data_IF_594115968690
#
_entry.id   IF_594115968690
#
_cell.length_a   1.000
_cell.length_b   1.000
_cell.length_c   1.000
_cell.angle_alpha   90.00
_cell.angle_beta   90.00
_cell.angle_gamma   90.00
#
_symmetry.space_group_name_H-M   'P 1'
#
loop_
_entity.id
_entity.type
_entity.pdbx_description
1 polymer ?
#
# COMPACT_ATOMS: atom_id res chain seq x y z
N UNK A 1 3.56 1.89 -22.61
CA UNK A 1 3.07 0.68 -21.38
C UNK A 1 1.74 0.40 -21.80
N UNK A 2 1.75 -0.89 -21.55
CA UNK A 2 0.13 -1.89 -21.70
C UNK A 2 -0.84 -1.14 -20.53
N UNK A 3 -0.80 -0.12 -19.44
CA UNK A 3 -1.62 0.25 -18.61
C UNK A 3 -2.37 1.71 -19.50
N UNK A 4 -0.93 1.84 -20.65
CA UNK A 4 -1.57 3.29 -20.92
C UNK A 4 -2.35 3.55 -22.14
N UNK A 5 -2.58 1.84 -22.78
CA UNK A 5 -3.15 1.42 -23.80
C UNK A 5 -4.08 0.72 -23.23
N UNK A 6 -4.63 0.03 -22.14
CA UNK A 6 -5.72 -0.08 -21.71
C UNK A 6 -6.60 0.67 -20.92
N UNK A 7 -6.02 1.87 -20.57
CA UNK A 7 -6.69 3.05 -19.46
C UNK A 7 -6.20 4.06 -20.30
N UNK A 8 -6.83 4.55 -21.41
CA UNK A 8 -6.65 5.73 -21.98
C UNK A 8 -7.53 6.78 -21.33
N UNK A 9 -6.81 7.69 -20.67
CA UNK A 9 -7.47 9.18 -20.48
C UNK A 9 -7.83 9.02 -19.27
N UNK A 10 -7.63 7.98 -18.52
CA UNK A 10 -8.26 7.96 -17.34
C UNK A 10 -6.98 8.48 -16.19
N UNK A 11 -7.61 9.05 -14.97
CA UNK A 11 -6.70 9.66 -14.04
C UNK A 11 -6.54 8.84 -13.24
N UNK A 12 -6.94 7.44 -12.98
CA UNK A 12 -6.35 6.28 -12.05
C UNK A 12 -6.90 4.93 -13.20
N UNK A 13 -5.87 4.04 -12.60
CA UNK A 13 -5.73 2.66 -13.10
C UNK A 13 -5.30 1.36 -12.31
N UNK A 14 -5.56 0.21 -12.29
CA UNK A 14 -5.11 -0.74 -11.75
C UNK A 14 -5.35 -1.94 -12.50
N UNK A 15 -3.90 -2.05 -12.78
CA UNK A 15 -3.16 -3.17 -14.23
C UNK A 15 -2.85 -4.27 -13.07
N UNK A 16 -2.89 -5.18 -13.55
CA UNK A 16 -2.31 -6.49 -12.86
C UNK A 16 -1.75 -7.50 -14.46
N UNK A 17 -0.43 -7.32 -13.99
CA UNK A 17 0.29 -8.82 -15.47
C UNK A 17 0.16 -9.66 -14.52
N UNK A 18 -0.48 -11.03 -14.97
CA UNK A 18 -0.43 -12.17 -14.71
C UNK A 18 0.55 -13.00 -15.02
N UNK A 19 1.59 -13.17 -16.43
CA UNK A 19 2.69 -13.82 -16.43
C UNK A 19 3.29 -13.02 -17.47
N UNK A 20 4.69 -13.16 -17.95
CA UNK A 20 5.67 -12.86 -18.81
C UNK A 20 5.08 -14.09 -20.01
N UNK A 21 4.77 -13.47 -21.33
CA UNK A 21 4.64 -14.47 -22.59
C UNK A 21 5.24 -15.74 -22.24
N UNK A 22 6.78 -15.15 -22.28
CA UNK A 22 7.64 -15.97 -22.28
C UNK A 22 8.26 -17.39 -20.72
N UNK A 23 7.55 -17.17 -19.99
CA UNK A 23 7.74 -17.82 -18.37
C UNK A 23 6.55 -17.62 -17.77
N UNK A 24 5.65 -18.59 -17.47
CA UNK A 24 4.37 -18.93 -16.53
C UNK A 24 4.64 -19.44 -15.46
N UNK A 25 5.50 -18.99 -14.90
CA UNK A 25 5.89 -19.88 -13.36
C UNK A 25 6.53 -18.36 -12.85
N UNK A 26 6.73 -17.26 -13.66
CA UNK A 26 7.73 -15.83 -13.17
C UNK A 26 6.39 -15.33 -12.17
N UNK A 27 6.69 -14.31 -10.88
CA UNK A 27 5.51 -13.37 -10.13
C UNK A 27 4.82 -12.46 -11.39
N UNK A 28 3.83 -12.86 -11.18
CA UNK A 28 2.68 -11.27 -11.87
C UNK A 28 2.79 -9.86 -11.19
N UNK A 29 3.30 -9.11 -11.71
CA UNK A 29 2.86 -7.67 -10.96
C UNK A 29 2.16 -6.82 -10.86
N UNK A 30 1.30 -5.97 -10.06
CA UNK A 30 0.48 -4.91 -9.68
C UNK A 30 1.23 -3.57 -10.19
N UNK A 31 0.70 -3.04 -11.32
CA UNK A 31 0.90 -1.25 -11.60
C UNK A 31 -0.45 -0.67 -11.26
N UNK A 32 -0.55 0.21 -10.26
CA UNK A 32 -1.39 0.88 -9.62
C UNK A 32 -1.32 2.78 -9.50
N UNK A 33 -1.93 3.50 -10.33
CA UNK A 33 -2.01 4.52 -10.46
C UNK A 33 -3.05 5.82 -10.33
N UNK A 34 -2.81 6.84 -9.69
CA UNK A 34 -4.14 7.59 -9.29
C UNK A 34 -3.73 9.07 -9.30
N UNK A 35 -4.41 10.19 -9.92
CA UNK A 35 -4.58 11.45 -9.56
C UNK A 35 -4.89 11.78 -8.25
N UNK A 36 -5.55 11.04 -7.02
CA UNK A 36 -5.93 10.81 -5.98
C UNK A 36 -5.06 10.69 -5.45
N UNK A 37 -4.57 12.33 -4.23
CA UNK A 37 -3.71 12.12 -3.21
C UNK A 37 -3.70 10.99 -1.85
N UNK A 38 -5.18 10.92 -2.05
CA UNK A 38 -5.41 9.69 -1.26
C UNK A 38 -5.18 8.12 -1.57
N UNK A 39 -4.71 7.94 -2.44
CA UNK A 39 -4.53 6.69 -3.45
C UNK A 39 -3.88 5.52 -2.37
N UNK A 40 -2.67 6.11 -2.22
CA UNK A 40 -2.02 5.25 -1.66
C UNK A 40 -1.98 5.27 0.33
N UNK A 41 -3.45 6.14 0.46
CA UNK A 41 -3.29 5.56 2.16
C UNK A 41 -4.34 4.61 2.18
N UNK A 42 -3.54 3.31 3.80
CA UNK A 42 -3.88 2.42 3.77
C UNK A 42 -5.40 2.39 3.48
N UNK A 43 -6.22 3.17 3.69
CA UNK A 43 -8.15 2.96 4.01
C UNK A 43 -8.26 2.80 2.40
N UNK A 44 -7.57 3.84 1.37
CA UNK A 44 -8.29 3.19 -0.04
C UNK A 44 -8.03 2.13 -0.77
N UNK A 45 -6.48 2.00 -0.32
CA UNK A 45 -5.91 0.97 -0.88
C UNK A 45 -6.52 -0.46 -0.16
N UNK A 46 -6.87 -0.32 0.92
CA UNK A 46 -7.19 -1.52 1.47
C UNK A 46 -8.67 -1.81 1.47
N UNK A 47 -9.31 -1.14 1.82
CA UNK A 47 -11.01 -1.22 1.85
C UNK A 47 -11.60 -0.56 0.86
N UNK A 48 -11.03 0.04 -0.32
CA UNK A 48 -12.04 0.81 -1.24
C UNK A 48 -12.25 -0.06 -2.38
N UNK A 49 -13.85 -0.14 -2.58
CA UNK A 49 -14.25 -0.74 -3.60
C UNK A 49 -13.67 -0.31 -4.93
N UNK A 50 -13.03 0.65 -5.08
CA UNK A 50 -12.61 1.10 -6.83
C UNK A 50 -11.69 0.28 -7.06
N UNK A 51 -10.71 -0.65 -5.48
CA UNK A 51 -9.88 -1.17 -6.19
C UNK A 51 -10.19 -2.73 -5.56
N UNK A 52 -10.97 -2.92 -5.80
CA UNK A 52 -11.53 -4.58 -5.77
C UNK A 52 -11.55 -5.43 -6.94
N UNK A 53 -10.91 -6.72 -6.80
CA UNK A 53 -10.89 -7.52 -8.39
C UNK A 53 -11.21 -8.66 -7.57
N UNK A 54 -11.97 -9.27 -8.13
CA UNK A 54 -11.87 -10.89 -7.93
C UNK A 54 -12.02 -11.80 -9.78
N UNK A 55 -11.71 -13.07 -9.33
CA UNK A 55 -11.61 -13.40 -10.41
C UNK A 55 -11.19 -15.36 -10.51
N UNK A 56 -12.48 -16.21 -10.82
CA UNK A 56 -12.71 -16.98 -10.43
C UNK A 56 -12.91 -18.33 -11.77
N UNK A 57 -11.81 -19.53 -11.53
CA UNK A 57 -12.54 -20.51 -12.42
C UNK A 57 -13.68 -21.07 -12.71
N UNK A 58 -14.49 -21.17 -14.09
CA UNK A 58 -15.58 -21.80 -13.81
C UNK A 58 -15.52 -23.17 -13.82
N UNK A 59 -14.47 -24.01 -13.42
CA UNK A 59 -14.82 -25.54 -12.96
C UNK A 59 -14.72 -25.29 -11.92
N UNK A 60 -15.05 -26.69 -11.33
CA UNK A 60 -15.15 -26.66 -10.03
C UNK A 60 -14.23 -28.06 -9.60
N UNK A 61 -13.20 -27.82 -8.57
CA UNK A 61 -12.41 -28.89 -7.80
C UNK A 61 -13.26 -30.02 -7.51
N UNK A 62 -13.51 -31.53 -8.14
CA UNK A 62 -13.79 -32.58 -7.37
C UNK A 62 -14.09 -32.94 -5.80
N UNK A 63 -14.87 -33.46 -5.76
CA UNK A 63 -15.04 -33.67 -4.19
C UNK A 63 -16.43 -33.23 -3.63
N UNK A 64 -16.39 -33.12 -2.40
CA UNK A 64 -17.58 -33.14 -1.21
C UNK A 64 -17.13 -31.50 -1.21
N UNK A 65 -18.32 -30.43 -2.02
CA UNK A 65 -18.24 -28.56 -1.39
C UNK A 65 -18.09 -28.32 -0.46
N UNK A 66 -19.19 -29.04 1.01
CA UNK A 66 -18.58 -28.47 1.75
C UNK A 66 -17.10 -28.67 2.71
N UNK A 67 -16.15 -29.98 2.04
CA UNK A 67 -15.20 -30.05 2.79
C UNK A 67 -13.83 -28.79 1.89
N UNK A 68 -14.26 -28.71 0.39
CA UNK A 68 -13.47 -28.45 -0.34
C UNK A 68 -13.57 -26.86 0.62
N UNK A 69 -14.67 -26.61 0.29
CA UNK A 69 -15.08 -25.29 0.67
C UNK A 69 -14.17 -24.73 2.39
N UNK A 70 -14.18 -25.28 3.31
CA UNK A 70 -13.31 -25.51 4.22
C UNK A 70 -11.94 -25.61 3.94
N UNK A 71 -11.31 -26.17 3.41
CA UNK A 71 -10.22 -26.33 2.95
C UNK A 71 -9.55 -25.67 2.30
N UNK A 72 -10.02 -24.80 1.25
CA UNK A 72 -9.77 -23.57 0.75
C UNK A 72 -9.55 -22.33 1.78
N UNK A 73 -10.96 -22.04 2.47
CA UNK A 73 -10.86 -21.08 3.06
C UNK A 73 -9.39 -21.52 4.54
N UNK A 74 -9.38 -22.22 4.73
CA UNK A 74 -8.43 -23.09 5.70
C UNK A 74 -7.09 -22.37 4.94
N UNK A 75 -6.87 -22.95 3.74
CA UNK A 75 -5.64 -22.69 3.29
C UNK A 75 -5.23 -21.27 3.14
N UNK A 76 -6.72 -20.49 2.40
CA UNK A 76 -6.16 -18.80 2.21
C UNK A 76 -5.80 -18.08 3.79
N UNK A 77 -6.69 -18.91 4.73
CA UNK A 77 -6.92 -17.99 6.47
C UNK A 77 -5.02 -18.03 7.09
N UNK A 78 -4.56 -19.42 6.08
CA UNK A 78 -3.40 -19.38 7.53
C UNK A 78 -2.30 -19.21 6.51
N UNK A 79 -2.34 -19.19 4.71
CA UNK A 79 -1.29 -18.65 3.93
C UNK A 79 -1.21 -16.77 4.47
N UNK A 80 -2.53 -16.32 4.24
CA UNK A 80 -2.41 -14.83 4.86
C UNK A 80 -2.03 -14.34 6.15
N UNK A 81 -1.82 -15.55 7.00
CA UNK A 81 -1.47 -15.32 8.70
C UNK A 81 0.05 -14.94 8.45
N UNK A 82 0.73 -16.36 7.51
CA UNK A 82 2.47 -16.49 7.45
C UNK A 82 2.69 -15.32 6.40
N UNK A 83 1.85 -14.76 5.21
CA UNK A 83 2.14 -13.48 4.80
C UNK A 83 2.43 -11.97 5.33
N UNK A 84 1.29 -11.97 6.26
CA UNK A 84 1.53 -10.71 7.00
C UNK A 84 2.46 -10.65 8.27
N UNK A 85 3.30 -12.21 8.67
CA UNK A 85 4.04 -12.36 9.53
C UNK A 85 5.67 -12.17 8.92
N UNK A 86 5.56 -12.47 7.69
CA UNK A 86 6.90 -12.23 6.72
C UNK A 86 7.38 -10.75 6.85
N UNK A 87 8.31 -10.76 6.40
CA UNK A 87 9.68 -9.59 6.46
C UNK A 87 8.71 -8.78 5.08
N UNK A 88 8.59 -9.64 4.54
CA UNK A 88 8.04 -9.23 2.78
C UNK A 88 6.85 -9.47 2.30
N UNK A 89 5.98 -9.65 3.64
CA UNK A 89 4.58 -9.75 3.53
C UNK A 89 4.29 -10.66 2.92
N UNK A 90 5.03 -11.37 2.49
CA UNK A 90 4.76 -12.60 1.21
C UNK A 90 4.52 -13.85 1.87
N UNK A 91 3.84 -14.46 1.56
CA UNK A 91 3.66 -16.56 1.62
C UNK A 91 3.23 -17.22 0.73
N UNK A 92 3.59 -18.12 0.28
CA UNK A 92 2.88 -19.72 0.04
C UNK A 92 2.59 -20.38 0.83
N UNK A 93 1.74 -21.30 0.14
CA UNK A 93 1.17 -22.02 1.17
C UNK A 93 0.36 -23.22 0.60
N UNK A 94 0.48 -24.51 0.92
CA UNK A 94 -0.13 -26.18 0.67
C UNK A 94 -0.91 -26.85 1.55
N UNK A 95 -2.11 -27.37 1.23
CA UNK A 95 -2.98 -28.36 1.67
C UNK A 95 -2.60 -29.86 0.53
N UNK A 96 -1.64 -30.92 1.69
CA UNK A 96 -1.76 -31.91 0.91
C UNK A 96 -3.23 -32.78 0.89
N UNK A 97 -3.49 -32.84 -0.63
CA UNK A 97 -4.85 -33.87 -0.69
C UNK A 97 -5.23 -35.01 -0.07
N UNK A 98 -4.16 -35.70 -0.06
CA UNK A 98 -3.64 -37.30 0.10
C UNK A 98 -4.14 -37.86 -1.45
N UNK A 99 -5.91 -38.49 -1.09
CA UNK A 99 -6.50 -39.01 -2.39
C UNK A 99 -7.07 -38.00 -2.88
N UNK A 100 -7.03 -36.68 -2.52
CA UNK A 100 -8.37 -35.78 -2.98
C UNK A 100 -6.88 -34.62 -3.42
N UNK A 101 -7.57 -33.52 -4.13
CA UNK A 101 -6.57 -32.26 -5.07
C UNK A 101 -6.08 -31.39 -4.00
N UNK A 102 -4.83 -31.31 -4.22
CA UNK A 102 -3.85 -31.03 -4.00
C UNK A 102 -3.84 -29.60 -3.90
N UNK A 103 -3.85 -28.49 -2.96
CA UNK A 103 -4.77 -27.14 -3.07
C UNK A 103 -3.65 -26.37 -2.63
N UNK A 104 -3.23 -25.02 -3.58
CA UNK A 104 -1.91 -23.99 -3.33
C UNK A 104 -2.82 -22.67 -3.05
N UNK A 105 -1.90 -22.16 -2.50
CA UNK A 105 -1.99 -20.50 -2.16
C UNK A 105 -1.28 -19.49 -2.05
N UNK A 106 -1.37 -18.64 -2.23
CA UNK A 106 -0.43 -17.10 -2.50
C UNK A 106 -1.25 -16.01 -1.64
N UNK A 107 -0.30 -15.48 -0.59
CA UNK A 107 -0.89 -14.13 -0.48
C UNK A 107 0.15 -13.25 -0.28
N UNK A 108 -0.35 -11.77 -0.33
CA UNK A 108 1.27 -11.43 -0.15
C UNK A 108 -0.04 -9.30 -0.44
N UNK A 109 0.96 -8.51 0.90
CA UNK A 109 0.69 -7.43 0.71
C UNK A 109 1.64 -6.64 -0.08
N UNK A 110 1.97 -5.30 -0.39
CA UNK A 110 2.73 -4.70 0.05
C UNK A 110 3.48 -4.22 1.18
N UNK A 111 5.07 -3.97 0.86
CA UNK A 111 5.46 -4.59 2.38
C UNK A 111 5.38 -3.24 3.04
N UNK A 112 5.03 -1.98 2.78
CA UNK A 112 4.89 -0.75 3.95
C UNK A 112 3.58 -0.88 4.62
N UNK A 113 2.77 -1.84 4.02
CA UNK A 113 1.72 -2.30 5.44
C UNK A 113 2.49 -2.79 6.61
N UNK A 114 1.82 -2.48 7.75
CA UNK A 114 2.12 -3.19 9.18
C UNK A 114 1.63 -4.73 9.34
N UNK A 115 1.95 -5.29 9.94
CA UNK A 115 1.44 -6.87 10.29
C UNK A 115 0.23 -6.58 10.52
N UNK A 116 -0.42 -6.05 11.36
CA UNK A 116 -1.87 -5.45 11.93
C UNK A 116 -2.55 -5.47 10.34
N UNK A 117 -2.22 -4.39 9.72
CA UNK A 117 -2.99 -3.83 8.47
C UNK A 117 -3.19 -4.89 7.08
N UNK A 118 -1.73 -5.39 7.18
CA UNK A 118 -1.73 -6.78 5.99
C UNK A 118 -2.89 -8.01 6.45
N UNK A 119 -2.80 -8.24 8.02
CA UNK A 119 -3.63 -9.63 8.07
C UNK A 119 -5.01 -9.14 8.02
N UNK A 120 -5.51 -7.85 8.35
CA UNK A 120 -6.89 -7.04 8.03
C UNK A 120 -7.24 -7.40 6.81
N UNK A 121 -6.79 -6.64 5.78
CA UNK A 121 -6.66 -6.51 4.62
C UNK A 121 -6.64 -8.12 3.96
N UNK A 122 -6.04 -8.66 4.12
CA UNK A 122 -5.54 -10.06 3.30
C UNK A 122 -7.30 -10.60 4.10
N UNK A 123 -7.70 -11.25 5.24
CA UNK A 123 -8.49 -11.26 5.98
C UNK A 123 -9.77 -10.70 5.43
N UNK A 124 -10.08 -9.78 4.88
CA UNK A 124 -10.78 -9.19 4.33
C UNK A 124 -11.55 -9.72 3.03
N UNK A 125 -10.15 -9.66 2.03
CA UNK A 125 -10.46 -10.68 1.10
C UNK A 125 -10.67 -12.20 0.96
N UNK A 126 -10.21 -12.99 2.29
CA UNK A 126 -11.06 -14.50 2.34
C UNK A 126 -12.11 -14.35 2.73
N UNK A 127 -12.94 -13.52 3.70
CA UNK A 127 -14.05 -13.35 4.23
C UNK A 127 -15.12 -13.17 2.99
N UNK A 128 -14.61 -12.26 1.61
CA UNK A 128 -15.32 -12.09 0.54
C UNK A 128 -15.44 -13.59 -0.33
N UNK A 129 -14.74 -14.50 0.34
CA UNK A 129 -15.07 -15.71 -0.62
C UNK A 129 -16.25 -16.52 -0.05
N UNK A 130 -17.19 -16.31 -0.96
CA UNK A 130 -18.23 -17.33 -0.66
C UNK A 130 -18.07 -18.74 -0.73
N UNK A 131 -19.53 -19.64 -0.66
CA UNK A 131 -19.44 -21.41 -0.52
C UNK A 131 -19.16 -21.70 -2.22
N UNK A 132 -19.45 -20.76 -3.07
CA UNK A 132 -19.94 -21.37 -4.27
C UNK A 132 -18.20 -21.05 -4.76
N UNK A 133 -17.82 -19.51 -4.71
CA UNK A 133 -16.33 -19.66 -4.57
C UNK A 133 -15.45 -20.55 -4.32
N UNK A 134 -15.26 -20.63 -2.98
CA UNK A 134 -14.82 -21.41 -2.49
C UNK A 134 -14.66 -23.48 -3.21
N UNK A 135 -15.23 -23.68 -3.90
CA UNK A 135 -15.33 -24.90 -4.81
C UNK A 135 -14.94 -24.76 -5.89
N UNK A 136 -14.30 -23.74 -6.65
CA UNK A 136 -14.13 -23.68 -8.06
C UNK A 136 -12.17 -24.34 -7.88
N UNK A 137 -11.82 -24.22 -9.37
CA UNK A 137 -10.24 -25.00 -9.46
C UNK A 137 -9.31 -23.87 -8.78
N UNK A 138 -9.54 -23.02 -8.97
CA UNK A 138 -8.77 -21.53 -8.95
C UNK A 138 -9.57 -20.09 -8.50
N UNK A 139 -9.26 -19.40 -7.63
CA UNK A 139 -9.63 -17.98 -7.65
C UNK A 139 -8.50 -17.15 -6.86
N UNK A 140 -8.65 -15.92 -7.28
CA UNK A 140 -7.44 -14.63 -7.18
C UNK A 140 -8.80 -13.63 -6.95
N UNK A 141 -8.32 -12.74 -5.56
CA UNK A 141 -8.89 -11.67 -5.04
C UNK A 141 -7.95 -10.67 -4.94
N UNK A 142 -8.16 -10.08 -5.16
CA UNK A 142 -6.96 -8.62 -4.91
C UNK A 142 -7.15 -7.29 -4.63
N UNK A 143 -6.64 -6.19 -4.25
CA UNK A 143 -6.86 -4.67 -3.67
C UNK A 143 -5.49 -4.53 -3.88
N UNK A 144 -5.51 -3.20 -4.27
CA UNK A 144 -3.86 -2.43 -4.74
C UNK A 144 -2.65 -2.57 -4.02
N UNK A 145 -3.37 -3.17 -2.41
CA UNK A 145 -2.26 -3.44 -1.43
C UNK A 145 -2.65 -4.80 -0.59
N UNK A 146 -3.29 -5.70 -1.05
CA UNK A 146 -3.11 -7.17 -0.44
C UNK A 146 -4.02 -8.11 -1.58
N UNK A 147 -3.38 -9.14 -1.76
CA UNK A 147 -4.13 -10.37 -3.05
C UNK A 147 -3.80 -11.32 -1.95
N UNK A 148 -4.94 -12.34 -2.48
CA UNK A 148 -5.07 -13.58 -2.24
C UNK A 148 -4.89 -14.50 -3.38
N UNK A 149 -4.40 -15.23 -4.18
CA UNK A 149 -4.55 -16.44 -4.82
C UNK A 149 -4.68 -17.85 -4.66
N UNK A 150 -5.54 -19.14 -4.58
CA UNK A 150 -5.37 -20.14 -4.64
C UNK A 150 -6.05 -20.92 -5.73
N UNK A 151 -5.33 -21.83 -5.78
CA UNK A 151 -5.59 -22.95 -7.53
C UNK A 151 -4.83 -24.12 -6.93
N UNK A 152 -6.03 -25.09 -7.52
CA UNK A 152 -5.97 -27.07 -7.81
C UNK A 152 -4.60 -27.18 -8.21
N UNK A 153 -3.96 -26.84 -9.00
CA UNK A 153 -2.55 -26.63 -9.42
C UNK A 153 -1.67 -25.85 -8.78
N UNK A 154 0.05 -26.09 -8.97
CA UNK A 154 0.95 -25.45 -8.64
C UNK A 154 0.95 -24.28 -9.52
N UNK A 155 0.93 -22.91 -9.24
CA UNK A 155 1.11 -21.91 -9.79
C UNK A 155 2.49 -20.83 -9.50
N UNK A 156 3.51 -21.16 -8.83
CA UNK A 156 4.13 -20.46 -8.22
C UNK A 156 5.98 -21.29 -8.33
N UNK A 157 7.16 -20.64 -8.10
CA UNK A 157 7.92 -21.39 -8.28
C UNK A 157 8.55 -21.28 -6.54
N UNK A 158 8.03 -21.81 -5.25
CA UNK A 158 8.53 -21.67 -4.10
C UNK A 158 8.87 -22.26 -3.28
N UNK A 159 10.43 -22.75 -3.04
CA UNK A 159 10.55 -23.74 -2.26
C UNK A 159 10.25 -24.25 -0.98
N UNK A 160 9.95 -23.07 -0.09
CA UNK A 160 9.63 -22.76 0.98
C UNK A 160 7.84 -22.62 1.19
N UNK A 161 7.81 -22.97 0.61
CA UNK A 161 5.84 -23.02 1.04
C UNK A 161 5.32 -23.59 2.00
N UNK A 162 4.31 -23.32 2.74
CA UNK A 162 4.31 -23.55 3.98
C UNK A 162 3.05 -24.90 3.85
N UNK A 163 3.62 -26.09 4.78
CA UNK A 163 2.12 -26.67 5.02
C UNK A 163 1.14 -26.70 5.79
N UNK A 164 -0.37 -26.51 5.56
CA UNK A 164 -1.11 -26.10 6.06
C UNK A 164 -1.67 -27.54 5.94
N UNK A 165 -2.25 -27.91 7.49
CA UNK A 165 -2.95 -28.88 7.68
C UNK A 165 -4.27 -29.29 7.23
N UNK A 166 -5.00 -29.88 7.21
CA UNK A 166 -6.42 -30.22 6.63
C UNK A 166 -7.17 -30.14 7.27
N UNK A 167 -8.66 -29.15 7.62
CA UNK A 167 -9.52 -29.78 8.07
C UNK A 167 -9.62 -30.81 8.47
N UNK A 168 -9.85 -31.92 7.98
CA UNK A 168 -10.38 -33.16 8.52
C UNK A 168 -9.00 -33.71 9.75
N UNK A 169 -7.22 -33.16 9.65
CA UNK A 169 -6.54 -33.78 10.58
C UNK A 169 -6.82 -33.23 11.58
N UNK A 170 -7.90 -32.34 11.93
CA UNK A 170 -7.83 -31.66 13.16
C UNK A 170 -8.51 -32.12 14.60
N UNK A 171 -9.72 -33.45 13.72
CA UNK A 171 -10.08 -34.63 14.37
C UNK A 171 -9.22 -35.28 15.44
N UNK A 172 -8.93 -35.36 16.21
CA UNK A 172 -9.66 -35.18 17.69
C UNK A 172 -8.84 -34.12 18.67
N UNK A 173 -9.60 -33.39 19.26
CA UNK A 173 -9.75 -32.87 20.35
C UNK A 173 -9.98 -33.85 21.72
N UNK A 174 -9.50 -34.49 22.46
CA UNK A 174 -9.75 -35.44 23.35
C UNK A 174 -10.70 -35.24 24.22
N UNK A 175 -11.99 -36.28 24.57
CA UNK A 175 -13.27 -35.61 24.44
C UNK A 175 -13.45 -34.57 26.12
N UNK A 176 -14.17 -33.64 26.12
CA UNK A 176 -14.27 -32.72 27.09
C UNK A 176 -14.22 -33.63 28.36
N UNK A 177 -13.72 -33.53 29.71
CA UNK A 177 -13.80 -34.44 30.63
C UNK A 177 -15.23 -33.52 31.22
N UNK A 178 -15.77 -34.50 32.25
CA UNK A 178 -17.35 -33.61 32.75
C UNK A 178 -16.56 -32.72 33.78
N UNK A 179 -16.97 -30.79 33.07
CA UNK A 179 -16.73 -30.36 33.68
C UNK A 179 -17.01 -30.32 35.05
N UNK A 180 -16.65 -29.70 36.41
CA UNK A 180 -17.02 -29.45 37.77
C UNK A 180 -18.02 -28.44 37.35
N UNK A 181 -19.68 -28.89 38.19
CA UNK A 181 -20.79 -28.34 37.64
C UNK A 181 -20.47 -26.64 38.50
N UNK A 182 -19.66 -25.43 37.96
CA UNK A 182 -19.86 -23.94 38.32
C UNK A 182 -20.92 -23.70 38.97
N UNK A 183 -21.45 -23.41 39.61
CA UNK A 183 -22.28 -22.75 40.34
C UNK A 183 -21.94 -21.05 39.64
N UNK A 184 -22.96 -20.59 38.13
CA UNK A 184 -22.77 -19.16 38.16
C UNK A 184 -22.96 -18.49 39.10
N UNK A 185 -22.14 -17.57 39.97
CA UNK A 185 -22.16 -16.58 41.04
C UNK A 185 -22.71 -15.37 39.74
N UNK A 186 -24.19 -15.41 39.37
CA UNK A 186 -24.59 -13.91 39.11
C UNK A 186 -23.70 -12.74 39.41
N UNK A 187 -23.65 -11.87 38.99
CA UNK A 187 -23.02 -10.81 39.18
C UNK A 187 -24.23 -9.67 39.44
N UNK A 188 -24.51 -9.21 40.89
CA UNK A 188 -25.52 -8.69 41.13
C UNK A 188 -25.68 -7.53 40.52
N UNK A 189 -26.89 -6.90 40.12
CA UNK A 189 -27.44 -5.70 39.13
C UNK A 189 -26.68 -3.96 40.13
N UNK A 190 -26.08 -4.26 40.69
CA UNK A 190 -25.74 -3.18 41.77
C UNK A 190 -24.28 -2.67 40.91
N UNK A 191 -23.60 -3.92 40.79
CA UNK A 191 -21.98 -3.50 40.11
C UNK A 191 -22.29 -3.02 39.21
N UNK A 192 -22.85 -3.50 37.92
CA UNK A 192 -22.96 -2.69 36.82
C UNK A 192 -23.84 -1.29 36.88
N UNK A 193 -24.20 -0.99 37.73
CA UNK A 193 -24.60 0.41 38.14
C UNK A 193 -23.81 1.48 38.62
N UNK A 194 -22.48 0.68 39.26
CA UNK A 194 -21.53 1.69 40.00
C UNK A 194 -20.22 2.13 38.34
N UNK A 195 -20.35 0.83 37.74
CA UNK A 195 -19.21 0.91 36.31
C UNK A 195 -19.66 1.92 35.13
N UNK A 196 -21.20 2.18 34.97
CA UNK A 196 -21.43 3.14 34.09
C UNK A 196 -21.51 4.72 34.69
N UNK A 197 -22.11 4.77 36.30
CA UNK A 197 -21.98 6.17 36.61
C UNK A 197 -20.37 6.87 36.17
N UNK A 198 -19.41 5.93 37.11
CA UNK A 198 -17.81 6.65 36.92
C UNK A 198 -17.55 6.86 35.47
N UNK A 199 -18.01 5.94 34.56
CA UNK A 199 -17.59 6.09 33.26
C UNK A 199 -18.10 7.77 32.37
N UNK A 200 -19.37 7.90 32.78
CA UNK A 200 -20.14 8.83 32.52
C UNK A 200 -19.57 10.47 33.43
N UNK A 201 -19.23 10.32 34.42
CA UNK A 201 -18.67 11.00 35.37
C UNK A 201 -17.71 11.98 34.87
N UNK A 202 -16.42 10.80 34.38
CA UNK A 202 -15.19 10.81 33.85
C UNK A 202 -15.57 11.99 32.57
N UNK A 203 -16.68 11.33 31.14
CA UNK A 203 -16.63 12.00 30.16
C UNK A 203 -17.33 13.26 30.55
N UNK A 204 -18.15 13.50 31.82
CA UNK A 204 -18.52 14.79 32.21
C UNK A 204 -17.42 16.05 32.28
N UNK A 205 -16.58 15.40 32.87
CA UNK A 205 -15.35 15.77 33.39
C UNK A 205 -14.06 16.68 32.68
N UNK A 206 -13.96 15.56 32.10
CA UNK A 206 -13.16 16.23 30.60
C UNK A 206 -13.91 17.02 29.40
N UNK A 207 -15.44 17.25 29.05
CA UNK A 207 -16.14 18.13 28.44
C UNK A 207 -15.99 19.30 29.50
N UNK A 208 -16.19 19.18 30.52
CA UNK A 208 -16.28 20.63 31.06
C UNK A 208 -14.72 20.97 31.21
N UNK A 209 -13.92 20.72 31.57
CA UNK A 209 -12.30 21.10 31.55
C UNK A 209 -11.96 21.50 29.65
N UNK A 210 -12.51 20.73 28.48
CA UNK A 210 -12.37 21.47 27.55
C UNK A 210 -13.11 22.80 27.28
N UNK A 211 -14.73 22.55 27.55
CA UNK A 211 -15.08 24.10 27.73
C UNK A 211 -14.48 25.01 28.59
N UNK A 212 -13.84 24.66 29.64
CA UNK A 212 -13.34 25.96 30.57
C UNK A 212 -11.71 26.43 29.60
N UNK A 213 -11.47 25.06 29.01
CA UNK A 213 -9.72 25.94 28.38
C UNK A 213 -10.03 26.89 26.97
N UNK A 214 -11.26 26.54 26.55
CA UNK A 214 -12.00 26.78 25.49
C UNK A 214 -12.44 28.74 25.66
N UNK A 215 -12.53 28.65 26.57
CA UNK A 215 -13.52 29.68 27.65
C UNK A 215 -12.11 30.70 27.62
N UNK A 216 -10.83 30.13 28.26
CA UNK A 216 -9.54 30.61 28.12
C UNK A 216 -9.01 31.35 27.55
N UNK A 217 -9.11 30.34 26.25
CA UNK A 217 -8.55 30.71 24.82
C UNK A 217 -8.91 32.26 24.44
N UNK A 218 -10.15 32.54 24.35
CA UNK A 218 -10.98 33.42 24.24
C UNK A 218 -11.03 35.04 24.63
N UNK A 219 -10.22 34.52 26.63
CA UNK A 219 -9.55 36.11 26.74
C UNK A 219 -8.71 36.60 26.40
N UNK A 220 -7.86 36.05 25.54
CA UNK A 220 -6.11 36.66 25.37
C UNK A 220 -6.29 37.27 23.63
N UNK A 221 -7.59 37.19 23.09
CA UNK A 221 -7.33 37.78 21.74
C UNK A 221 -7.85 39.23 22.38
N UNK A 222 -7.76 40.31 23.08
CA UNK A 222 -8.39 41.49 22.71
C UNK A 222 -7.57 43.10 23.64
N UNK A 223 -6.75 43.07 22.97
CA UNK A 223 -5.99 44.49 23.09
C UNK A 223 -4.66 45.01 22.38
N UNK A 224 -4.19 45.61 21.64
CA UNK A 224 -3.38 46.21 20.45
C UNK A 224 -3.06 46.49 19.77
N UNK A 225 -3.21 47.58 19.15
CA UNK A 225 -2.90 47.96 17.69
C UNK A 225 -1.47 49.00 18.17
N UNK A 226 -0.27 48.96 16.80
CA UNK A 226 0.12 49.95 16.71
C UNK A 226 1.48 49.53 16.80
N UNK A 227 2.52 49.13 15.15
CA UNK A 227 3.88 50.18 15.04
C UNK A 227 5.14 49.25 15.41
N UNK A 228 5.79 49.08 14.49
CA UNK A 228 7.71 48.54 14.55
C UNK A 228 8.05 47.74 13.14
N UNK A 229 8.69 48.81 12.63
CA UNK A 229 9.51 48.47 11.14
C UNK A 229 10.67 47.79 12.01
N UNK A 230 11.07 46.78 11.24
CA UNK A 230 12.68 46.91 10.73
C UNK A 230 12.61 44.99 10.14
N UNK A 231 13.24 45.20 8.85
CA UNK A 231 14.22 44.55 8.28
C UNK A 231 15.38 43.48 8.78
N UNK A 232 15.95 43.02 8.59
CA UNK A 232 17.26 42.09 8.66
C UNK A 232 16.52 40.81 9.37
N UNK A 233 17.31 39.37 8.91
CA UNK A 233 18.41 39.06 8.13
C UNK A 233 18.35 37.29 7.78
N UNK A 234 18.99 37.36 6.34
CA UNK A 234 19.45 35.88 6.13
C UNK A 234 20.32 35.22 7.21
N UNK A 235 19.83 34.06 7.75
CA UNK A 235 21.10 32.69 7.90
C UNK A 235 20.11 31.61 7.38
N UNK A 236 20.48 30.77 6.16
CA UNK A 236 21.95 30.52 5.73
C UNK A 236 22.05 28.95 6.25
N UNK A 237 22.12 28.17 5.62
CA UNK A 237 21.83 26.62 6.22
C UNK A 237 21.00 25.69 5.19
N UNK A 238 20.99 25.46 3.90
CA UNK A 238 20.05 24.82 2.66
C UNK A 238 20.83 24.06 2.35
N UNK A 239 22.03 23.53 2.77
CA UNK A 239 23.27 22.92 2.28
C UNK A 239 22.57 21.31 2.89
N UNK A 240 21.31 21.02 3.18
CA UNK A 240 20.74 19.69 3.42
C UNK A 240 21.60 18.70 2.25
N UNK A 241 23.13 18.39 2.15
CA UNK A 241 23.26 17.13 1.70
C UNK A 241 22.85 15.90 1.24
N UNK A 242 22.04 15.40 0.04
CA UNK A 242 21.22 14.52 0.01
C UNK A 242 22.32 13.56 -0.30
N UNK A 243 22.41 12.95 0.82
CA UNK A 243 23.29 11.38 1.45
C UNK A 243 21.91 10.16 0.37
N UNK A 244 21.83 10.27 -0.59
CA UNK A 244 21.51 8.92 -1.32
C UNK A 244 22.46 7.94 -0.82
N UNK A 245 22.02 6.89 0.13
CA UNK A 245 22.91 5.44 -0.31
C UNK A 245 23.05 4.90 -1.37
N UNK A 246 24.29 5.39 -1.75
CA UNK A 246 25.21 5.17 -3.07
C UNK A 246 24.89 3.72 -3.52
N UNK A 247 23.73 2.91 -3.80
CA UNK A 247 23.85 1.59 -4.35
C UNK A 247 23.15 1.81 -5.29
N UNK A 248 22.83 3.19 -6.03
CA UNK A 248 22.54 3.20 -7.72
C UNK A 248 23.90 3.58 -8.78
N UNK A 249 24.03 3.07 -9.42
CA UNK A 249 25.90 3.30 -9.89
C UNK A 249 25.71 4.38 -11.15
N UNK A 250 24.32 5.45 -11.89
CA UNK A 250 23.96 5.73 -12.52
C UNK A 250 22.67 6.92 -12.43
N UNK A 251 22.30 7.42 -10.99
CA UNK A 251 21.83 8.02 -10.33
C UNK A 251 22.86 9.48 -10.79
N UNK A 252 22.51 10.45 -10.46
CA UNK A 252 22.95 12.07 -10.81
C UNK A 252 22.13 12.99 -9.66
N UNK A 253 22.58 13.80 -9.12
CA UNK A 253 22.19 15.57 -8.33
C UNK A 253 22.82 16.01 -9.75
N UNK A 254 21.86 16.39 -10.35
CA UNK A 254 22.34 17.94 -11.58
C UNK A 254 22.30 19.56 -10.39
N UNK A 255 23.43 20.16 -11.11
CA UNK A 255 22.69 21.91 -10.36
C UNK A 255 22.17 22.42 -11.83
N UNK A 256 21.34 23.32 -10.87
CA UNK A 256 19.92 24.07 -11.41
C UNK A 256 20.84 24.56 -13.32
N UNK A 257 21.90 25.08 -12.93
CA UNK A 257 22.39 26.01 -14.01
C UNK A 257 22.48 25.16 -15.33
N UNK A 258 23.09 23.88 -14.66
CA UNK A 258 22.93 21.89 -16.22
C UNK A 258 21.61 22.21 -16.47
N UNK A 259 20.51 22.32 -15.82
CA UNK A 259 19.43 21.63 -16.27
C UNK A 259 18.83 22.99 -17.36
N UNK A 260 19.44 24.38 -16.58
CA UNK A 260 18.88 25.46 -17.72
C UNK A 260 19.41 25.24 -18.92
N UNK A 261 20.79 25.10 -18.70
CA UNK A 261 21.66 25.33 -20.48
C UNK A 261 20.79 24.16 -21.02
N UNK A 262 20.74 22.71 -20.67
CA UNK A 262 20.26 21.73 -21.00
C UNK A 262 18.69 21.98 -21.66
N UNK A 263 18.29 22.91 -21.16
CA UNK A 263 16.59 22.77 -21.50
C UNK A 263 16.54 24.61 -22.39
N UNK A 264 17.26 24.79 -22.64
CA UNK A 264 17.03 26.25 -23.19
C UNK A 264 16.65 27.43 -22.37
N UNK A 265 16.94 27.11 -20.97
CA UNK A 265 16.30 28.20 -20.30
C UNK A 265 14.60 27.91 -20.08
N UNK A 266 13.90 26.44 -19.89
CA UNK A 266 13.20 26.11 -20.20
C UNK A 266 12.26 26.54 -21.31
N UNK A 267 12.43 26.48 -22.64
CA UNK A 267 11.88 27.09 -23.46
C UNK A 267 10.93 26.45 -23.83
N UNK A 268 9.63 27.41 -24.20
CA UNK A 268 8.47 26.66 -24.35
C UNK A 268 8.14 26.07 -25.86
N UNK A 269 9.17 25.99 -26.70
CA UNK A 269 9.64 25.38 -27.71
C UNK A 269 10.21 23.96 -27.33
N UNK A 270 10.50 23.93 -26.24
CA UNK A 270 11.28 22.69 -25.96
C UNK A 270 10.01 21.51 -24.91
N UNK A 271 8.85 22.46 -24.86
CA UNK A 271 7.75 21.96 -24.01
C UNK A 271 7.34 20.99 -24.69
N UNK A 272 7.37 19.50 -23.80
CA UNK A 272 6.69 17.65 -24.06
C UNK A 272 5.08 18.38 -23.85
N UNK A 273 5.39 18.50 -22.89
CA UNK A 273 3.71 18.01 -22.28
C UNK A 273 3.46 19.23 -20.59
N UNK A 274 2.12 19.49 -20.39
CA UNK A 274 2.09 19.65 -19.06
C UNK A 274 0.70 19.10 -18.43
N UNK A 275 0.82 18.73 -17.02
CA UNK A 275 -0.28 18.02 -16.30
C UNK A 275 -0.49 18.52 -15.12
N UNK A 276 -0.87 17.98 -13.87
CA UNK A 276 -1.28 18.38 -12.56
C UNK A 276 0.27 18.20 -11.50
N UNK A 277 1.44 17.68 -12.34
CA UNK A 277 2.53 17.72 -11.34
C UNK A 277 3.62 18.58 -11.89
N UNK A 278 3.09 19.74 -13.09
CA UNK A 278 4.18 20.18 -13.72
C UNK A 278 4.68 20.18 -15.51
N UNK A 279 4.95 21.37 -16.09
CA UNK A 279 5.62 21.14 -17.03
C UNK A 279 6.53 19.92 -17.50
N UNK A 280 7.14 19.18 -18.70
CA UNK A 280 7.75 18.31 -18.89
C UNK A 280 8.95 19.16 -20.40
N UNK A 281 9.89 19.80 -20.21
CA UNK A 281 10.64 19.85 -21.67
C UNK A 281 11.70 18.52 -22.09
N UNK A 282 11.82 18.99 -22.94
CA UNK A 282 12.90 18.05 -23.73
C UNK A 282 13.98 18.80 -23.69
N UNK A 283 15.32 18.24 -23.16
CA UNK A 283 17.00 18.93 -22.90
C UNK A 283 17.85 18.37 -23.54
N UNK A 284 19.10 18.52 -23.58
CA UNK A 284 20.24 18.04 -24.46
C UNK A 284 21.34 18.59 -23.96
N UNK A 285 21.99 17.38 -22.95
CA UNK A 285 23.15 17.62 -22.51
C UNK A 285 24.56 17.92 -22.96
N UNK A 286 25.46 18.48 -22.57
CA UNK A 286 26.56 18.44 -23.67
C UNK A 286 27.18 17.49 -24.45
N UNK A 287 26.87 16.01 -23.46
CA UNK A 287 27.72 14.97 -24.32
C UNK A 287 26.55 14.40 -25.55
N UNK A 288 25.84 15.14 -26.19
CA UNK A 288 24.78 14.44 -26.96
C UNK A 288 23.16 14.30 -26.27
N UNK A 289 23.59 13.69 -25.05
CA UNK A 289 22.17 13.27 -24.45
C UNK A 289 20.95 13.56 -24.42
N UNK A 290 19.74 13.28 -24.82
CA UNK A 290 18.47 13.85 -25.08
C UNK A 290 17.77 13.26 -23.72
N UNK A 291 17.41 14.65 -22.96
CA UNK A 291 16.93 14.20 -21.88
C UNK A 291 15.01 14.91 -21.47
N UNK A 292 14.32 14.32 -20.71
CA UNK A 292 13.32 14.68 -20.48
C UNK A 292 12.98 15.48 -18.89
N UNK A 293 13.26 16.93 -19.13
CA UNK A 293 13.06 17.70 -17.90
C UNK A 293 11.97 17.81 -16.75
N UNK A 294 11.41 17.31 -15.93
CA UNK A 294 10.01 17.86 -15.69
C UNK A 294 10.01 18.48 -14.40
N UNK A 295 10.00 19.81 -14.26
CA UNK A 295 9.93 20.47 -13.61
C UNK A 295 8.81 20.41 -12.25
N UNK A 296 8.89 20.61 -11.26
CA UNK A 296 7.84 20.08 -10.40
C UNK A 296 6.78 21.72 -9.65
N UNK A 297 5.72 21.46 -9.38
CA UNK A 297 4.90 22.82 -9.26
C UNK A 297 5.42 23.00 -7.86
N UNK A 298 5.99 24.20 -7.17
CA UNK A 298 5.83 24.64 -6.09
C UNK A 298 4.95 25.06 -4.85
N UNK A 299 3.69 25.18 -5.68
CA UNK A 299 2.33 24.54 -4.41
C UNK A 299 2.15 23.73 -4.23
N UNK A 300 2.80 22.49 -4.14
CA UNK A 300 2.74 21.20 -3.86
C UNK A 300 3.03 21.25 -1.84
N UNK A 301 2.57 21.54 -1.04
CA UNK A 301 2.41 21.92 0.27
C UNK A 301 2.97 20.72 0.85
N UNK A 302 3.93 19.45 0.96
CA UNK A 302 4.82 19.08 1.37
C UNK A 302 6.04 18.92 0.61
N UNK A 303 6.59 20.08 -0.59
CA UNK A 303 7.35 19.66 -1.45
C UNK A 303 9.15 18.89 -1.27
N UNK A 304 9.70 18.88 -0.15
CA UNK A 304 11.12 17.84 -0.09
C UNK A 304 11.15 16.92 -0.08
N UNK A 305 9.69 15.84 1.22
CA UNK A 305 9.88 14.69 1.74
C UNK A 305 9.24 14.32 0.67
N UNK A 306 8.27 14.80 0.08
CA UNK A 306 7.81 13.83 -0.93
C UNK A 306 8.23 14.13 -2.33
N UNK A 307 9.16 14.70 -2.81
CA UNK A 307 10.20 14.77 -4.03
C UNK A 307 11.38 13.93 -3.23
N UNK A 308 11.55 14.23 -2.17
CA UNK A 308 12.84 12.94 -2.02
C UNK A 308 12.44 11.42 -1.96
N UNK A 309 10.74 11.02 -1.33
CA UNK A 309 10.28 9.81 -1.44
C UNK A 309 10.25 9.38 -3.25
N UNK A 310 9.43 10.44 -3.76
CA UNK A 310 9.23 9.72 -5.03
C UNK A 310 10.86 9.60 -5.93
N UNK A 311 11.52 10.50 -5.63
CA UNK A 311 13.00 10.33 -6.04
C UNK A 311 13.48 8.75 -5.96
N UNK A 312 13.32 8.62 -4.65
CA UNK A 312 14.22 7.07 -3.65
C UNK A 312 13.11 5.84 -4.72
N UNK A 313 11.78 6.29 -5.33
CA UNK A 313 11.36 5.21 -5.79
C UNK A 313 11.36 4.50 -6.98
N UNK A 314 11.61 6.09 -7.86
CA UNK A 314 11.85 6.24 -8.92
C UNK A 314 12.67 5.47 -9.77
N UNK A 315 13.81 5.91 -8.57
CA UNK A 315 15.09 5.65 -9.15
C UNK A 315 15.36 3.86 -8.74
N UNK A 316 14.65 3.35 -7.85
CA UNK A 316 14.73 1.96 -7.54
C UNK A 316 13.89 0.82 -8.66
N UNK A 317 13.05 1.81 -9.53
CA UNK A 317 12.10 1.47 -10.91
C UNK A 317 13.13 1.16 -12.23
N UNK A 318 13.69 0.34 -12.38
CA UNK A 318 14.46 0.30 -13.53
C UNK A 318 13.88 -0.91 -14.30
N UNK A 319 13.56 -0.72 -15.03
CA UNK A 319 12.60 -1.85 -16.24
C UNK A 319 12.97 -1.45 -18.08
N UNK A 320 13.42 -2.39 -19.06
CA UNK A 320 13.47 -2.21 -20.04
C UNK A 320 12.14 -1.54 -21.07
N UNK A 321 10.81 -1.35 -20.18
CA UNK A 321 9.74 -0.49 -20.78
C UNK A 321 9.37 0.36 -20.03
N UNK A 322 10.35 1.10 -18.83
CA UNK A 322 9.92 2.66 -18.53
C UNK A 322 10.99 3.49 -18.95
N UNK A 323 10.69 4.28 -18.35
CA UNK A 323 11.86 5.30 -18.77
C UNK A 323 12.79 5.74 -17.62
N UNK A 324 14.09 5.44 -18.00
CA UNK A 324 15.26 5.79 -16.39
C UNK A 324 15.42 6.70 -16.22
N UNK A 325 15.00 6.97 -14.76
CA UNK A 325 15.42 7.99 -13.94
C UNK A 325 16.84 8.71 -14.02
N UNK A 326 17.59 9.29 -14.42
CA UNK A 326 19.02 9.84 -15.03
C UNK A 326 19.20 10.70 -13.72
N UNK A 327 18.36 11.37 -12.95
CA UNK A 327 18.78 12.56 -11.80
C UNK A 327 17.94 13.16 -11.00
N UNK A 328 18.46 14.10 -10.41
CA UNK A 328 16.97 14.86 -9.93
C UNK A 328 18.10 16.60 -10.04
N UNK A 329 17.02 17.34 -9.66
CA UNK A 329 18.36 18.72 -9.11
C UNK A 329 17.08 19.39 -8.35
N UNK A 330 17.23 19.77 -7.08
CA UNK A 330 17.11 20.38 -5.80
C UNK A 330 17.45 21.58 -5.67
N UNK A 331 16.95 22.60 -5.44
CA UNK A 331 18.16 24.14 -5.06
C UNK A 331 16.75 25.20 -5.06
N UNK A 332 16.89 25.31 -3.89
CA UNK A 332 15.71 26.25 -2.75
C UNK A 332 14.21 25.62 -3.32
N UNK A 333 13.24 26.42 -4.32
CA UNK A 333 12.19 25.99 -4.88
C UNK A 333 12.08 25.43 -5.94
N UNK A 334 12.82 25.27 -6.45
CA UNK A 334 13.21 24.50 -7.69
C UNK A 334 12.89 22.46 -7.18
N UNK A 335 12.62 22.28 -7.81
CA UNK A 335 12.22 20.34 -7.66
C UNK A 335 12.40 19.78 -8.66
N UNK A 336 13.18 19.15 -9.70
CA UNK A 336 13.38 18.88 -10.87
C UNK A 336 13.83 16.86 -11.33
N UNK A 337 13.24 16.57 -12.15
CA UNK A 337 13.65 15.33 -12.39
C UNK A 337 13.81 15.20 -13.63
N UNK A 338 14.80 14.62 -13.76
CA UNK A 338 15.85 14.35 -15.24
C UNK A 338 16.24 12.86 -15.96
#
# INVERSE_FOLDING_TARGET
>A
AYAHKMCPNHTAASVYYDYDETNALKPGCLLGFSGDRGFLSTASGTTGNGTFFQYFNTVNIAGNAGVVAAAVRQLLAQTARYAAAAARRFATGFMDGGTTTTLYALAQCTPDLSAGDCVACLQRLVGSINATNSVRLGGRIFRLRCNVRFEAFMFFDDKNMRRIPSPSSMAQPPAPAPAPANKRHGVKPWVIALSVAASVALVALCFIVYCLRRLRTKSTKGKGALQGKRTHEFQEGDDQVWEMETELAEFSVFDFNQILEATDNFSEENKLGEGGFGPVYKGRFPDGVEIAVKRLDADSGQGFIEFKNEVELIAKLQHRNLVRLMGCCSQGEEKILV
#
